data_IF_953711562988
#
_entry.id   IF_953711562988
#
_cell.length_a   1.000
_cell.length_b   1.000
_cell.length_c   1.000
_cell.angle_alpha   90.00
_cell.angle_beta   90.00
_cell.angle_gamma   90.00
#
_symmetry.space_group_name_H-M   'P 1'
#
loop_
_entity.id
_entity.type
_entity.pdbx_description
1 polymer ?
#
# COMPACT_ATOMS: atom_id res chain seq x y z
N UNK A 1 -10.01 3.76 11.33
CA UNK A 1 -9.20 3.84 9.57
C UNK A 1 -8.13 4.75 9.67
N UNK A 2 -8.07 6.27 10.28
CA UNK A 2 -6.96 6.87 10.36
C UNK A 2 -5.54 6.17 10.74
N UNK A 3 -5.51 5.83 11.71
CA UNK A 3 -4.19 4.90 12.34
C UNK A 3 -3.92 4.17 11.24
N UNK A 4 -4.92 3.29 11.17
CA UNK A 4 -4.18 1.94 9.71
C UNK A 4 -3.40 3.03 8.53
N UNK A 5 -4.03 3.63 8.27
CA UNK A 5 -3.67 3.90 6.63
C UNK A 5 -2.62 5.20 7.10
N UNK A 6 -2.24 5.89 8.03
CA UNK A 6 -1.08 6.36 8.87
C UNK A 6 -0.17 5.87 8.83
N UNK A 7 -0.61 4.51 9.34
CA UNK A 7 0.90 3.51 9.61
C UNK A 7 1.36 2.49 8.26
N UNK A 8 0.39 2.27 7.65
CA UNK A 8 0.48 1.53 6.12
C UNK A 8 1.88 2.52 5.36
N UNK A 9 0.96 4.04 5.49
CA UNK A 9 2.07 5.18 4.81
C UNK A 9 3.27 5.52 5.54
N UNK A 10 3.52 5.44 6.67
CA UNK A 10 4.57 5.38 7.15
C UNK A 10 5.80 4.40 6.91
N UNK A 11 4.92 3.00 6.96
CA UNK A 11 5.90 1.84 7.27
C UNK A 11 6.86 1.73 5.52
N UNK A 12 4.94 2.48 4.56
CA UNK A 12 5.95 2.36 2.90
C UNK A 12 7.37 3.20 2.95
N UNK A 13 7.42 4.44 3.30
CA UNK A 13 7.90 5.98 3.42
C UNK A 13 9.22 4.86 4.30
N UNK A 14 9.18 4.55 5.24
CA UNK A 14 10.24 4.01 5.62
C UNK A 14 10.79 2.71 5.46
N UNK A 15 10.63 2.04 4.73
CA UNK A 15 11.11 0.39 4.65
C UNK A 15 10.67 -0.14 5.59
N UNK A 16 9.88 -0.08 6.15
CA UNK A 16 9.57 -0.79 8.14
C UNK A 16 8.13 -1.52 7.93
N UNK A 17 7.92 -2.50 7.14
CA UNK A 17 6.90 -3.20 7.03
C UNK A 17 6.76 -3.59 8.35
N UNK A 18 7.20 -4.51 8.80
CA UNK A 18 7.34 -4.59 10.18
C UNK A 18 6.52 -3.88 11.33
N UNK A 19 6.58 -2.83 11.07
CA UNK A 19 5.81 -1.98 11.83
C UNK A 19 4.29 -1.70 11.98
N UNK A 20 3.97 -2.46 10.31
CA UNK A 20 2.98 -2.28 10.37
C UNK A 20 2.23 -3.76 9.98
N UNK A 21 2.62 -4.95 10.52
CA UNK A 21 2.45 -5.71 10.71
C UNK A 21 1.05 -6.13 11.84
N UNK A 22 1.16 -5.68 13.06
CA UNK A 22 0.30 -5.71 13.91
C UNK A 22 -1.14 -4.96 13.30
N UNK A 23 -1.17 -3.98 12.49
CA UNK A 23 -2.23 -3.20 12.00
C UNK A 23 -2.76 -4.03 10.98
N UNK A 24 -2.20 -4.78 9.87
CA UNK A 24 -2.50 -5.63 9.33
C UNK A 24 -3.35 -7.32 9.72
N UNK A 25 -2.81 -7.08 10.70
CA UNK A 25 -3.79 -8.16 11.24
C UNK A 25 -5.08 -7.95 12.24
N UNK A 26 -5.57 -6.88 12.06
CA UNK A 26 -6.73 -6.33 12.58
C UNK A 26 -7.85 -6.59 11.95
N UNK A 27 -9.02 -6.82 12.64
CA UNK A 27 -10.13 -7.54 12.20
C UNK A 27 -10.69 -6.66 10.93
N UNK A 28 -10.49 -5.32 11.10
CA UNK A 28 -10.66 -4.12 10.27
C UNK A 28 -9.88 -4.52 8.43
N UNK A 29 -8.96 -5.04 8.68
CA UNK A 29 -8.00 -4.94 7.71
C UNK A 29 -8.24 -6.15 6.92
N UNK A 30 -8.34 -5.94 5.53
CA UNK A 30 -8.74 -7.64 4.99
C UNK A 30 -7.82 -6.94 3.30
N UNK A 31 -7.60 -8.28 2.75
CA UNK A 31 -6.48 -8.62 1.65
C UNK A 31 -6.93 -9.04 0.71
N UNK A 32 -6.67 -8.62 -0.66
CA UNK A 32 -6.71 -9.32 -1.91
C UNK A 32 -6.19 -10.53 -2.24
N UNK A 33 -5.10 -11.33 -1.30
CA UNK A 33 -4.28 -11.91 -1.25
C UNK A 33 -5.39 -12.90 -0.45
N UNK A 34 -5.38 -14.63 -0.35
CA UNK A 34 -6.08 -15.37 0.31
C UNK A 34 -6.06 -15.34 1.67
N UNK A 35 -4.84 -14.93 2.05
CA UNK A 35 -4.66 -14.65 3.47
C UNK A 35 -3.70 -13.51 3.81
N UNK A 36 -3.62 -12.82 4.69
CA UNK A 36 -2.52 -11.92 5.29
C UNK A 36 -1.19 -12.13 4.95
N UNK A 37 -0.93 -13.41 5.19
CA UNK A 37 0.75 -13.75 5.50
C UNK A 37 1.24 -13.93 4.00
N UNK A 38 0.39 -14.59 3.43
CA UNK A 38 0.84 -14.17 2.28
C UNK A 38 0.90 -13.10 1.27
N UNK A 39 -0.38 -12.07 1.49
CA UNK A 39 -0.01 -10.54 1.51
C UNK A 39 0.94 -10.09 1.82
N UNK A 40 1.42 -10.46 3.41
CA UNK A 40 2.43 -9.35 3.89
C UNK A 40 3.77 -9.81 2.78
N UNK A 41 3.82 -11.00 2.69
CA UNK A 41 5.45 -12.11 1.90
C UNK A 41 5.27 -11.38 1.03
N UNK A 42 4.33 -11.02 0.12
CA UNK A 42 4.31 -10.52 -1.40
C UNK A 42 4.43 -9.05 -1.40
N UNK A 43 3.73 -8.14 -0.17
CA UNK A 43 4.13 -7.10 0.12
C UNK A 43 4.91 -6.51 0.53
N UNK A 44 6.04 -7.61 1.17
CA UNK A 44 7.27 -7.39 1.96
C UNK A 44 8.12 -7.43 0.49
N UNK A 45 8.28 -8.18 -0.54
CA UNK A 45 8.86 -7.89 -1.65
C UNK A 45 8.76 -6.70 -2.60
N UNK A 46 7.73 -6.57 -2.77
CA UNK A 46 7.20 -5.37 -3.55
C UNK A 46 7.89 -4.29 -2.71
N UNK A 47 7.84 -4.11 -1.61
CA UNK A 47 8.38 -2.84 -0.99
C UNK A 47 9.72 -2.51 -1.54
N UNK A 48 10.66 -3.78 -0.98
CA UNK A 48 12.08 -4.25 -0.64
C UNK A 48 12.58 -3.72 -2.31
N UNK A 49 11.82 -4.34 -3.14
CA UNK A 49 12.15 -3.92 -4.77
C UNK A 49 11.80 -2.33 -5.19
N UNK A 50 10.86 -1.68 -4.55
CA UNK A 50 10.43 -0.21 -4.50
C UNK A 50 11.65 0.58 -4.10
N UNK A 51 12.20 0.48 -2.91
CA UNK A 51 13.22 0.96 -2.21
C UNK A 51 14.75 1.05 -2.73
N UNK A 52 14.87 -0.13 -3.45
CA UNK A 52 16.03 -0.63 -4.16
C UNK A 52 16.70 0.14 -5.33
N UNK A 53 15.07 0.62 -6.21
CA UNK A 53 14.83 0.69 -7.02
C UNK A 53 14.51 2.47 -7.25
N UNK A 54 14.58 3.01 -5.99
CA UNK A 54 14.75 4.21 -5.66
C UNK A 54 15.46 5.38 -5.68
N UNK A 55 15.65 6.51 -6.21
CA UNK A 55 16.28 7.40 -6.01
C UNK A 55 15.84 8.50 -5.67
N UNK A 56 16.30 7.89 -4.32
CA UNK A 56 15.97 9.02 -2.94
C UNK A 56 14.89 8.29 -2.20
N UNK A 57 14.17 9.33 -1.53
CA UNK A 57 13.33 8.94 -0.35
C UNK A 57 12.04 8.72 -1.64
N UNK A 58 11.04 7.82 -0.72
CA UNK A 58 10.07 7.28 -1.54
C UNK A 58 8.65 8.51 -0.66
N UNK A 59 7.92 9.01 -1.60
CA UNK A 59 6.26 10.18 -1.11
C UNK A 59 5.35 9.36 -1.97
N UNK A 60 4.15 9.80 -0.92
CA UNK A 60 3.27 9.36 -1.09
C UNK A 60 2.33 10.25 -1.97
N UNK A 61 1.64 9.96 -3.75
CA UNK A 61 0.20 10.09 -3.71
C UNK A 61 -0.89 9.66 -4.07
N UNK A 62 -2.27 10.09 -3.44
CA UNK A 62 -3.23 9.30 -3.33
C UNK A 62 -4.10 9.79 -4.85
N UNK A 63 -4.57 8.69 -5.65
CA UNK A 63 -5.19 9.05 -6.56
C UNK A 63 -6.35 8.86 -6.78
N UNK A 64 -7.15 8.70 -7.56
CA UNK A 64 -8.25 7.81 -7.94
C UNK A 64 -8.22 6.92 -9.37
N UNK A 65 -8.26 5.47 -9.20
CA UNK A 65 -8.30 4.46 -10.21
C UNK A 65 -8.61 5.27 -11.16
N UNK A 66 -7.67 5.26 -12.49
CA UNK A 66 -8.63 5.64 -14.00
C UNK A 66 -9.41 4.35 -14.21
N UNK A 67 -9.68 3.07 -14.08
CA UNK A 67 -10.41 1.78 -14.13
C UNK A 67 -11.43 1.69 -14.00
N UNK A 68 -11.37 2.82 -12.37
CA UNK A 68 -12.62 2.11 -11.36
C UNK A 68 -13.16 3.87 -11.25
N UNK A 69 -14.64 3.61 -11.11
CA UNK A 69 -15.36 4.60 -11.26
C UNK A 69 -16.03 4.65 -9.49
N UNK A 70 -15.59 3.78 -9.20
CA UNK A 70 -16.59 3.47 -7.37
C UNK A 70 -15.06 4.44 -6.58
N UNK A 71 -16.18 5.33 -5.94
CA UNK A 71 -15.46 6.61 -5.23
C UNK A 71 -14.68 6.33 -4.44
N UNK A 72 -15.23 4.96 -3.92
CA UNK A 72 -14.70 4.20 -2.32
C UNK A 72 -13.59 3.71 -2.33
N UNK A 73 -12.97 3.73 -3.83
CA UNK A 73 -10.99 3.39 -4.03
C UNK A 73 -10.22 4.32 -4.41
N UNK A 74 -9.22 4.37 -3.77
CA UNK A 74 -8.33 4.67 -4.07
C UNK A 74 -6.68 3.91 -4.40
N UNK A 75 -5.73 5.10 -4.66
CA UNK A 75 -4.17 4.21 -5.12
C UNK A 75 -3.58 5.22 -4.32
N UNK A 76 -2.62 4.34 -3.73
CA UNK A 76 -1.66 4.74 -2.89
C UNK A 76 -0.24 4.75 -3.44
N UNK A 77 -0.01 5.66 -4.33
CA UNK A 77 1.21 5.57 -5.06
C UNK A 77 2.26 6.09 -4.46
N UNK A 78 3.35 5.40 -4.76
CA UNK A 78 4.72 6.25 -3.84
C UNK A 78 6.10 6.18 -4.85
N UNK A 79 6.18 7.14 -4.98
CA UNK A 79 7.20 7.51 -6.15
C UNK A 79 8.51 7.74 -5.68
N UNK A 80 9.49 8.03 -6.56
CA UNK A 80 10.71 8.69 -5.94
C UNK A 80 10.47 10.52 -7.12
N UNK A 81 12.02 10.83 -6.97
CA UNK A 81 11.87 12.66 -7.79
C UNK A 81 12.11 12.37 -9.48
N UNK A 82 12.91 10.63 -9.60
CA UNK A 82 13.33 10.65 -10.93
C UNK A 82 11.91 9.69 -12.29
N UNK A 83 11.44 8.79 -11.27
CA UNK A 83 10.43 8.32 -12.19
C UNK A 83 9.12 8.44 -12.29
N UNK A 84 8.74 8.22 -13.49
CA UNK A 84 7.69 8.76 -14.06
C UNK A 84 6.60 8.02 -13.36
N UNK A 85 6.65 6.41 -13.48
CA UNK A 85 5.55 5.94 -12.53
C UNK A 85 5.68 5.33 -11.56
N UNK A 86 4.65 4.92 -10.60
CA UNK A 86 4.98 4.78 -9.07
C UNK A 86 5.89 3.18 -9.12
N UNK A 87 6.77 3.40 -7.73
CA UNK A 87 7.74 2.40 -7.51
C UNK A 87 6.91 1.07 -6.78
N UNK A 88 5.31 1.39 -6.39
CA UNK A 88 4.59 0.63 -5.49
C UNK A 88 3.17 1.25 -6.08
N UNK A 89 1.97 0.61 -5.73
CA UNK A 89 1.17 1.04 -5.93
C UNK A 89 0.10 0.11 -5.08
N UNK A 90 -0.46 0.67 -4.27
CA UNK A 90 -1.22 -0.14 -3.02
C UNK A 90 -2.84 0.18 -3.25
N UNK A 91 -3.43 -0.41 -3.72
CA UNK A 91 -5.09 -0.35 -3.60
C UNK A 91 -5.66 -0.35 -2.46
N UNK A 92 -6.55 0.83 -2.27
CA UNK A 92 -7.19 0.96 -1.49
C UNK A 92 -8.79 1.23 -1.20
N UNK A 93 -9.40 -0.32 -0.27
CA UNK A 93 -11.16 0.22 -0.91
C UNK A 93 -11.59 0.13 0.61
N UNK A 94 -12.28 1.08 0.85
CA UNK A 94 -12.55 1.12 2.15
C UNK A 94 -13.93 1.46 1.99
N UNK A 95 -15.20 0.47 2.96
CA UNK A 95 -16.43 0.08 3.24
C UNK A 95 -16.56 -0.40 4.69
N UNK A 96 -17.90 -0.01 5.09
CA UNK A 96 -18.56 0.15 6.39
C UNK A 96 -17.53 -0.47 7.46
N UNK A 97 -16.35 0.06 7.77
CA UNK A 97 -15.43 0.08 8.66
C UNK A 97 -14.41 -1.23 8.14
N UNK A 98 -14.36 -1.28 7.23
CA UNK A 98 -13.88 -2.51 6.85
C UNK A 98 -12.16 -1.74 5.70
N UNK A 99 -10.59 -2.05 5.51
CA UNK A 99 -9.69 -1.51 4.68
C UNK A 99 -9.57 -2.86 4.02
N UNK A 100 -9.83 -2.82 2.72
CA UNK A 100 -9.11 -4.00 1.87
C UNK A 100 -7.94 -3.52 1.03
N UNK A 101 -7.10 -4.49 1.55
CA UNK A 101 -5.59 -3.84 0.66
C UNK A 101 -5.46 -4.61 -0.46
N UNK A 102 -5.03 -4.13 -1.95
CA UNK A 102 -4.58 -4.97 -3.23
C UNK A 102 -3.22 -4.37 -2.91
N UNK A 103 -2.25 -5.00 -3.59
CA UNK A 103 -1.22 -4.65 -4.53
C UNK A 103 -1.27 -4.74 -5.89
N UNK A 104 -0.23 -3.75 -6.75
CA UNK A 104 -0.62 -4.01 -7.89
C UNK A 104 0.64 -4.16 -8.35
N UNK A 105 0.91 -5.28 -9.53
CA UNK A 105 2.18 -5.46 -9.77
C UNK A 105 2.45 -4.39 -11.15
N UNK A 106 3.18 -3.83 -11.11
CA UNK A 106 3.57 -3.28 -12.39
C UNK A 106 3.60 -4.24 -13.77
#
# INVERSE_FOLDING_TARGET
>A
MKKIKAQLILSCINNDLESFLPFLMLAEVETEAPNKKDFYQFFKGMLTHAHESSEGELTLKIEQPTWNTDEEVLNYNFYDNTHKHPLLSIVIKENNNLICLGIMPF
#
